data_IF_949011787175
#
_entry.id   IF_949011787175
#
_cell.length_a   1.000
_cell.length_b   1.000
_cell.length_c   1.000
_cell.angle_alpha   90.00
_cell.angle_beta   90.00
_cell.angle_gamma   90.00
#
_symmetry.space_group_name_H-M   'P 1'
#
loop_
_entity.id
_entity.type
_entity.pdbx_description
1 polymer ?
#
# COMPACT_ATOMS: atom_id res chain seq x y z
N UNK A 1 10.53 -17.58 -14.46
CA UNK A 1 11.05 -18.19 -12.93
C UNK A 1 9.91 -17.96 -12.02
N UNK A 2 9.70 -19.28 -11.45
CA UNK A 2 8.64 -19.80 -10.57
C UNK A 2 9.07 -19.16 -9.08
N UNK A 3 8.04 -18.87 -8.13
CA UNK A 3 8.79 -18.39 -7.59
C UNK A 3 9.07 -19.54 -6.05
N UNK A 4 10.59 -19.84 -5.37
CA UNK A 4 10.82 -20.82 -4.76
C UNK A 4 11.98 -21.29 -5.67
N UNK A 5 11.87 -21.54 -6.90
CA UNK A 5 13.12 -21.86 -8.09
C UNK A 5 14.55 -21.68 -7.52
N UNK A 6 15.05 -20.42 -6.99
CA UNK A 6 16.24 -20.18 -6.58
C UNK A 6 16.67 -20.54 -5.40
N UNK A 7 15.83 -21.37 -4.43
CA UNK A 7 16.11 -22.14 -3.39
C UNK A 7 16.21 -23.87 -3.71
N UNK A 8 15.55 -24.18 -4.47
CA UNK A 8 16.01 -25.59 -5.39
C UNK A 8 17.10 -26.01 -5.72
N UNK A 9 17.35 -24.50 -6.57
CA UNK A 9 18.48 -24.54 -7.49
C UNK A 9 19.95 -24.46 -6.25
N UNK A 10 19.77 -24.10 -5.37
CA UNK A 10 20.95 -23.86 -4.09
C UNK A 10 20.87 -25.14 -3.50
N UNK A 11 19.68 -25.82 -3.44
CA UNK A 11 19.71 -27.12 -2.52
C UNK A 11 20.51 -27.77 -3.86
N UNK A 12 20.20 -27.77 -5.01
CA UNK A 12 21.08 -28.59 -5.86
C UNK A 12 22.57 -28.47 -6.02
N UNK A 13 23.20 -27.09 -6.09
CA UNK A 13 24.30 -26.67 -5.99
C UNK A 13 24.77 -26.99 -5.19
N UNK A 14 24.36 -26.69 -3.39
CA UNK A 14 24.97 -27.29 -2.36
C UNK A 14 25.46 -28.71 -2.55
N UNK A 15 23.88 -29.16 -2.77
CA UNK A 15 24.33 -30.79 -2.31
C UNK A 15 25.60 -31.10 -3.09
N UNK A 16 25.58 -31.25 -4.55
CA UNK A 16 26.97 -31.24 -5.44
C UNK A 16 28.18 -31.04 -4.87
N UNK A 17 28.23 -30.17 -4.71
CA UNK A 17 29.41 -29.46 -3.62
C UNK A 17 30.25 -29.88 -2.47
N UNK A 18 28.86 -29.91 -1.85
CA UNK A 18 28.99 -31.01 -0.30
C UNK A 18 29.36 -32.36 -0.70
N UNK A 19 28.46 -33.00 -1.28
CA UNK A 19 29.31 -33.89 -1.55
C UNK A 19 30.78 -34.59 -2.58
N UNK A 20 31.13 -33.84 -2.77
CA UNK A 20 32.27 -33.64 -3.65
C UNK A 20 33.11 -33.66 -2.41
N UNK A 21 32.76 -32.51 -1.54
CA UNK A 21 34.10 -32.25 -0.71
C UNK A 21 34.02 -33.39 0.38
N UNK A 22 33.30 -33.89 0.45
CA UNK A 22 32.85 -34.79 1.56
C UNK A 22 33.65 -36.21 1.37
N UNK A 23 33.53 -36.31 0.25
CA UNK A 23 34.12 -37.46 -0.49
C UNK A 23 35.85 -37.18 -0.04
N UNK A 24 36.33 -35.79 -0.12
CA UNK A 24 37.79 -36.15 0.00
C UNK A 24 38.27 -36.07 1.25
N UNK A 25 37.34 -36.15 2.56
CA UNK A 25 37.41 -35.76 4.07
C UNK A 25 37.81 -37.40 4.47
N UNK A 26 38.38 -37.34 4.98
CA UNK A 26 39.81 -39.06 5.87
C UNK A 26 38.13 -39.76 7.39
N UNK A 27 37.81 -38.18 8.11
CA UNK A 27 37.03 -38.50 9.37
C UNK A 27 35.71 -38.77 9.51
N UNK A 28 34.87 -39.38 8.45
CA UNK A 28 33.49 -39.64 8.17
C UNK A 28 32.74 -40.45 9.13
N UNK A 29 31.62 -40.42 9.60
CA UNK A 29 31.04 -41.59 9.95
C UNK A 29 30.14 -41.85 8.61
N UNK A 30 30.01 -43.38 8.98
CA UNK A 30 29.83 -44.29 7.58
C UNK A 30 28.24 -44.71 7.74
N UNK A 31 27.38 -44.32 6.93
CA UNK A 31 26.35 -45.17 6.80
C UNK A 31 26.10 -45.76 5.90
N UNK A 32 25.49 -47.27 5.92
CA UNK A 32 25.37 -47.85 4.25
C UNK A 32 26.35 -47.80 3.20
N UNK A 33 27.46 -47.73 3.67
CA UNK A 33 28.37 -47.28 2.52
C UNK A 33 28.91 -46.30 1.94
N UNK A 34 28.09 -45.21 2.45
CA UNK A 34 28.30 -43.58 2.42
C UNK A 34 28.24 -42.89 3.77
N UNK A 35 28.94 -41.81 3.51
CA UNK A 35 29.06 -41.23 4.76
C UNK A 35 28.06 -40.05 4.85
N UNK A 36 27.42 -40.11 6.12
CA UNK A 36 26.07 -39.35 6.67
C UNK A 36 25.67 -38.04 6.13
N UNK A 37 27.18 -37.27 5.33
CA UNK A 37 26.59 -36.02 4.88
C UNK A 37 26.70 -36.20 2.98
N UNK A 38 26.92 -37.41 3.01
CA UNK A 38 26.92 -37.45 1.34
C UNK A 38 25.67 -37.90 1.55
N UNK A 39 24.62 -38.81 2.02
CA UNK A 39 23.43 -38.83 2.13
C UNK A 39 22.53 -38.06 2.36
N UNK A 40 22.91 -37.00 3.17
CA UNK A 40 22.09 -35.68 3.44
C UNK A 40 22.41 -34.63 2.24
N UNK A 41 23.20 -34.67 1.56
CA UNK A 41 23.83 -34.13 -0.12
C UNK A 41 22.54 -34.72 -1.05
N UNK A 42 22.82 -36.17 -1.18
CA UNK A 42 21.46 -36.74 -2.28
C UNK A 42 20.68 -36.47 -1.80
N UNK A 43 20.15 -36.49 -0.08
CA UNK A 43 18.68 -36.41 -0.46
C UNK A 43 18.38 -34.60 -0.71
N UNK A 44 19.06 -33.72 -0.62
CA UNK A 44 19.02 -32.40 -0.70
C UNK A 44 18.84 -32.01 -3.01
N UNK A 45 19.45 -33.06 -3.29
CA UNK A 45 19.87 -32.70 -4.68
C UNK A 45 18.46 -33.53 -5.40
N UNK A 46 17.75 -34.29 -4.27
CA UNK A 46 16.54 -35.44 -5.18
C UNK A 46 15.73 -33.94 -4.87
N UNK A 47 15.31 -34.01 -3.24
CA UNK A 47 14.26 -32.61 -2.93
C UNK A 47 14.53 -31.29 -4.05
N UNK A 48 15.47 -30.82 -4.41
CA UNK A 48 15.88 -29.57 -5.45
C UNK A 48 15.55 -29.93 -6.40
N UNK A 49 15.92 -31.10 -7.04
CA UNK A 49 15.65 -31.73 -8.68
C UNK A 49 13.61 -31.85 -8.90
N UNK A 50 13.39 -32.17 -7.74
CA UNK A 50 11.66 -32.81 -7.95
C UNK A 50 10.79 -31.10 -7.43
N UNK A 51 11.50 -30.33 -6.50
CA UNK A 51 11.04 -29.17 -7.10
C UNK A 51 11.35 -28.09 -7.93
N UNK A 52 12.59 -28.26 -8.84
CA UNK A 52 12.42 -27.75 -10.39
C UNK A 52 11.51 -28.36 -10.98
N UNK A 53 11.38 -29.96 -11.44
CA UNK A 53 10.81 -30.34 -11.77
C UNK A 53 8.96 -30.25 -11.73
N UNK A 54 8.72 -29.34 -10.66
CA UNK A 54 7.54 -28.71 -9.87
C UNK A 54 6.81 -29.65 -8.91
N UNK A 55 7.07 -30.51 -8.95
CA UNK A 55 6.36 -31.50 -7.91
C UNK A 55 5.94 -30.62 -6.55
N UNK A 56 6.33 -29.98 -5.73
CA UNK A 56 5.95 -29.18 -4.83
C UNK A 56 5.54 -27.50 -5.41
N UNK A 57 5.10 -27.55 -6.64
CA UNK A 57 4.55 -26.07 -6.80
C UNK A 57 3.12 -25.77 -6.37
N UNK A 58 2.37 -27.09 -6.36
CA UNK A 58 0.87 -27.54 -5.91
C UNK A 58 1.00 -26.84 -4.22
N UNK A 59 1.84 -27.47 -3.68
CA UNK A 59 1.93 -27.43 -1.93
C UNK A 59 2.45 -25.81 -1.83
N UNK A 60 3.26 -25.38 -2.43
CA UNK A 60 3.96 -24.08 -2.15
C UNK A 60 2.86 -22.71 -3.26
N UNK A 61 1.64 -23.00 -3.77
CA UNK A 61 0.78 -22.50 -4.28
C UNK A 61 0.37 -21.53 -2.95
N UNK A 62 0.70 -20.55 -2.20
CA UNK A 62 0.36 -19.60 -1.47
C UNK A 62 -0.09 -18.26 -3.01
N UNK A 63 -1.74 -18.86 -3.18
CA UNK A 63 -2.38 -18.03 -3.71
C UNK A 63 -2.96 -16.68 -2.76
N UNK A 64 -1.88 -16.13 -2.63
CA UNK A 64 -2.18 -14.62 -2.14
C UNK A 64 -2.65 -14.23 -2.95
N UNK A 65 -4.22 -13.67 -3.25
CA UNK A 65 -4.49 -12.90 -4.39
C UNK A 65 -3.84 -11.78 -4.27
N UNK A 66 -3.60 -10.82 -5.19
CA UNK A 66 -2.57 -9.72 -5.53
C UNK A 66 -3.96 -8.46 -4.77
N UNK A 67 -3.43 -7.64 -4.23
CA UNK A 67 -3.68 -6.64 -3.86
C UNK A 67 -3.83 -5.39 -4.08
N UNK A 68 -4.68 -4.24 -4.27
CA UNK A 68 -4.14 -3.18 -4.60
C UNK A 68 -4.48 -2.20 -3.46
N UNK A 69 -3.76 -1.07 -3.48
CA UNK A 69 -3.91 -0.17 -2.42
C UNK A 69 -4.12 1.74 -2.88
N UNK A 70 -4.93 1.99 -2.81
CA UNK A 70 -4.92 3.42 -3.76
C UNK A 70 -4.74 4.75 -2.64
N UNK A 71 -4.20 5.77 -3.23
CA UNK A 71 -4.67 7.01 -2.65
C UNK A 71 -5.45 7.44 -3.20
N UNK A 72 -6.15 8.77 -2.37
CA UNK A 72 -7.89 9.16 -2.88
C UNK A 72 -7.50 10.31 -3.54
N UNK A 73 -6.88 11.24 -3.51
CA UNK A 73 -6.50 12.70 -3.82
C UNK A 73 -6.13 12.56 -4.60
N UNK A 74 -6.10 13.13 -6.29
CA UNK A 74 -5.22 13.07 -7.65
C UNK A 74 -4.93 11.49 -8.28
N UNK A 75 -5.65 10.62 -7.42
CA UNK A 75 -5.71 9.33 -7.93
C UNK A 75 -7.28 8.50 -8.21
N UNK A 76 -7.91 8.47 -7.36
CA UNK A 76 -9.03 8.15 -7.49
C UNK A 76 -10.31 9.16 -8.15
N UNK A 77 -9.41 10.48 -7.25
CA UNK A 77 -10.92 11.71 -7.49
C UNK A 77 -9.77 13.44 -7.45
N UNK A 78 -10.08 13.74 -8.54
CA UNK A 78 -9.57 14.75 -8.69
C UNK A 78 -10.23 16.12 -7.51
N UNK A 79 -9.74 15.82 -6.56
CA UNK A 79 -9.83 17.34 -5.48
C UNK A 79 -9.24 18.51 -5.63
N UNK A 80 -8.51 18.77 -6.27
CA UNK A 80 -7.26 20.07 -6.38
C UNK A 80 -8.12 21.28 -6.10
N UNK A 81 -9.48 21.37 -7.30
CA UNK A 81 -9.74 23.06 -7.13
C UNK A 81 -10.51 22.91 -6.14
N UNK A 82 -11.32 21.86 -5.30
CA UNK A 82 -12.24 21.66 -3.81
C UNK A 82 -10.83 22.30 -3.19
N UNK A 83 -9.97 21.77 -2.96
CA UNK A 83 -8.64 22.02 -2.08
C UNK A 83 -8.59 23.42 -2.05
N UNK A 84 -8.21 23.58 -3.20
CA UNK A 84 -7.50 25.00 -3.61
C UNK A 84 -8.07 26.32 -3.17
N UNK A 85 -9.96 26.03 -3.50
CA UNK A 85 -10.79 27.00 -3.40
C UNK A 85 -11.01 27.21 -1.44
N UNK A 86 -11.23 25.73 -1.38
CA UNK A 86 -11.27 25.70 0.39
C UNK A 86 -10.16 26.83 1.25
N UNK A 87 -8.95 26.53 0.60
CA UNK A 87 -7.64 27.14 1.51
C UNK A 87 -7.92 28.83 1.43
N UNK A 88 -8.17 29.21 -0.24
CA UNK A 88 -8.11 30.45 -0.29
C UNK A 88 -9.49 31.22 0.75
N UNK A 89 -10.77 30.16 0.28
CA UNK A 89 -11.93 30.80 1.60
C UNK A 89 -11.22 31.21 3.03
N UNK A 90 -10.97 29.98 3.55
CA UNK A 90 -10.38 29.92 5.09
C UNK A 90 -9.24 31.40 5.23
N UNK A 91 -8.27 31.32 3.93
CA UNK A 91 -7.31 32.61 4.44
C UNK A 91 -8.40 33.89 4.47
N UNK A 92 -8.93 34.01 3.33
CA UNK A 92 -9.68 34.99 3.17
C UNK A 92 -10.24 35.45 4.39
N UNK A 93 -10.90 34.41 4.96
CA UNK A 93 -11.93 34.97 6.32
C UNK A 93 -10.82 35.09 7.37
N UNK A 94 -9.62 34.82 7.54
CA UNK A 94 -9.09 34.86 8.82
C UNK A 94 -7.79 35.24 8.79
N UNK A 95 -7.14 35.24 7.49
CA UNK A 95 -5.98 36.52 7.03
C UNK A 95 -6.19 36.68 5.80
N UNK A 96 -7.12 38.21 5.77
CA UNK A 96 -7.80 38.62 4.66
C UNK A 96 -6.27 39.47 3.58
N UNK A 97 -5.08 40.01 4.41
CA UNK A 97 -3.71 40.32 3.56
C UNK A 97 -3.03 39.72 3.50
N UNK A 98 -3.58 38.11 3.27
CA UNK A 98 -2.44 37.06 2.77
C UNK A 98 -2.81 36.50 1.90
N UNK A 99 -1.98 36.57 0.80
CA UNK A 99 -2.40 35.86 -0.60
C UNK A 99 -1.74 34.62 -0.77
N UNK A 100 -2.13 33.38 -0.68
CA UNK A 100 -1.72 32.18 -1.12
C UNK A 100 -1.54 31.84 -2.52
N UNK A 101 0.14 31.75 -2.05
CA UNK A 101 0.68 31.33 -3.73
C UNK A 101 0.09 29.89 -4.07
N UNK A 102 0.01 29.32 -5.57
CA UNK A 102 0.03 28.33 -6.14
C UNK A 102 1.36 27.13 -5.46
N UNK A 103 2.16 27.86 -5.24
CA UNK A 103 3.25 26.34 -4.41
C UNK A 103 2.79 25.72 -3.22
N UNK A 104 2.31 27.08 -2.26
CA UNK A 104 1.97 26.98 -0.69
C UNK A 104 0.78 25.58 -1.17
N UNK A 105 -0.18 26.17 -1.96
CA UNK A 105 -1.48 25.44 -1.98
C UNK A 105 -1.10 23.94 -2.52
N UNK A 106 -0.09 24.02 -3.58
CA UNK A 106 0.33 22.64 -3.80
C UNK A 106 1.19 21.66 -2.80
N UNK A 107 2.17 22.64 -1.64
CA UNK A 107 2.06 22.07 -0.62
C UNK A 107 1.25 21.54 0.30
N UNK A 108 0.17 21.85 0.28
CA UNK A 108 -1.07 21.72 1.31
C UNK A 108 -1.29 19.89 0.99
N UNK A 109 -1.74 19.64 0.01
CA UNK A 109 -1.84 18.40 -0.19
C UNK A 109 -0.82 17.44 0.51
N UNK A 110 -1.19 16.19 0.47
CA UNK A 110 -0.60 15.17 1.49
C UNK A 110 -0.27 15.19 3.45
N UNK A 111 0.59 16.15 3.77
CA UNK A 111 -0.21 16.74 5.29
C UNK A 111 -1.37 17.23 5.81
N UNK A 112 -1.48 16.46 6.98
CA UNK A 112 -2.93 16.87 7.34
C UNK A 112 -2.88 18.19 7.83
N UNK A 113 -4.17 18.67 8.41
CA UNK A 113 -4.76 20.08 8.06
C UNK A 113 -4.05 20.45 9.25
N UNK A 114 -3.59 20.27 10.86
CA UNK A 114 -2.99 20.48 11.75
C UNK A 114 -1.85 20.65 11.35
N UNK A 115 -1.16 20.17 10.91
CA UNK A 115 0.36 20.40 10.67
C UNK A 115 0.27 21.48 9.43
N UNK A 116 -0.49 21.53 8.25
CA UNK A 116 -0.80 22.61 7.36
C UNK A 116 -1.06 23.85 8.32
N UNK A 117 -2.13 24.16 9.25
CA UNK A 117 -2.80 25.31 9.70
C UNK A 117 -2.05 25.62 11.36
N UNK A 118 -1.25 24.85 11.38
CA UNK A 118 -0.22 25.26 12.88
C UNK A 118 0.87 25.67 11.77
N UNK A 119 1.17 26.08 10.54
CA UNK A 119 2.57 27.24 10.29
C UNK A 119 2.01 28.31 10.40
N UNK A 120 0.60 28.55 9.63
CA UNK A 120 0.40 29.97 9.91
C UNK A 120 -0.62 30.23 10.92
N UNK A 121 -1.15 29.48 11.52
CA UNK A 121 -1.98 29.62 13.09
C UNK A 121 -1.26 29.78 14.07
N UNK A 122 -1.80 30.51 15.67
CA UNK A 122 -2.06 29.78 16.89
C UNK A 122 -2.08 28.35 17.15
N UNK A 123 -1.45 27.53 17.55
CA UNK A 123 -2.27 26.09 18.22
C UNK A 123 -3.10 26.34 18.47
N UNK A 124 -3.69 27.19 19.36
CA UNK A 124 -4.75 27.24 20.31
C UNK A 124 -6.94 27.01 19.16
N UNK A 125 -5.92 27.44 18.02
CA UNK A 125 -6.90 28.27 17.02
C UNK A 125 -6.72 27.22 16.18
N UNK A 126 -5.89 26.48 15.92
CA UNK A 126 -6.10 25.38 14.52
C UNK A 126 -7.10 24.77 14.54
N UNK A 127 -8.03 24.05 15.60
CA UNK A 127 -9.03 23.05 15.75
C UNK A 127 -10.29 23.84 15.50
N UNK A 128 -10.69 25.23 15.79
CA UNK A 128 -11.61 25.76 15.27
C UNK A 128 -11.50 26.09 13.47
N UNK A 129 -10.34 26.78 12.82
CA UNK A 129 -9.87 26.52 11.45
C UNK A 129 -10.07 25.24 11.42
N UNK A 130 -9.96 24.02 11.30
CA UNK A 130 -10.24 23.28 10.74
C UNK A 130 -11.56 23.03 10.51
N UNK A 131 -12.76 23.39 11.89
CA UNK A 131 -14.05 23.14 11.38
C UNK A 131 -14.57 23.83 10.72
N UNK A 132 -13.75 25.02 10.49
CA UNK A 132 -14.45 26.07 9.40
C UNK A 132 -14.14 25.48 8.06
N UNK A 133 -12.78 25.01 7.79
CA UNK A 133 -12.10 24.70 6.98
C UNK A 133 -13.62 23.07 6.10
N UNK A 134 -13.82 22.36 7.29
CA UNK A 134 -14.52 21.35 6.51
C UNK A 134 -16.25 21.65 6.15
N UNK A 135 -16.80 23.12 6.79
CA UNK A 135 -17.44 23.92 6.65
C UNK A 135 -17.86 24.03 5.52
N UNK A 136 -16.34 25.30 4.45
CA UNK A 136 -16.38 25.12 3.42
C UNK A 136 -16.47 24.38 2.36
N UNK A 137 -15.58 23.25 2.84
CA UNK A 137 -15.02 22.22 1.97
C UNK A 137 -16.66 21.41 1.73
N UNK A 138 -17.04 21.19 2.70
CA UNK A 138 -18.49 20.42 2.68
C UNK A 138 -19.70 21.08 1.79
N UNK A 139 -19.81 22.78 1.31
CA UNK A 139 -20.13 23.39 0.88
C UNK A 139 -19.80 23.22 -0.55
N UNK A 140 -18.62 23.12 -0.64
CA UNK A 140 -17.81 23.27 -2.14
C UNK A 140 -17.54 21.96 -3.10
N UNK A 141 -17.97 20.65 -1.94
CA UNK A 141 -17.60 19.29 -2.35
C UNK A 141 -18.40 18.92 -3.66
N UNK A 142 -19.66 19.51 -4.18
CA UNK A 142 -20.69 18.50 -4.97
C UNK A 142 -20.44 19.09 -6.38
N UNK A 143 -19.81 20.77 -6.24
CA UNK A 143 -19.37 21.62 -7.54
C UNK A 143 -18.05 21.24 -7.39
N UNK A 144 -17.26 21.12 -7.42
CA UNK A 144 -15.56 21.11 -7.44
C UNK A 144 -15.04 19.74 -7.30
N UNK A 145 -15.69 18.71 -7.05
CA UNK A 145 -14.94 17.62 -6.55
C UNK A 145 -14.80 16.70 -8.45
N UNK A 146 -14.40 16.14 -9.30
CA UNK A 146 -14.03 15.99 -9.78
C UNK A 146 -13.94 14.05 -9.79
N UNK A 147 -14.57 13.23 -10.82
CA UNK A 147 -13.64 11.50 -10.73
C UNK A 147 -12.54 11.88 -11.55
N UNK A 148 -11.32 11.20 -11.42
CA UNK A 148 -10.13 11.13 -11.97
C UNK A 148 -10.66 10.57 -13.17
N UNK A 149 -10.21 10.59 -14.74
CA UNK A 149 -10.75 10.15 -16.02
C UNK A 149 -10.29 8.66 -15.48
N UNK A 150 -10.32 7.36 -16.29
CA UNK A 150 -10.77 6.35 -16.27
C UNK A 150 -10.68 5.57 -14.91
N UNK A 151 -11.10 6.44 -13.90
CA UNK A 151 -10.29 5.57 -12.25
C UNK A 151 -11.37 4.68 -12.71
N UNK A 152 -12.65 4.66 -12.66
CA UNK A 152 -14.12 3.55 -12.58
C UNK A 152 -13.48 2.43 -13.79
N UNK A 153 -12.86 2.72 -14.93
CA UNK A 153 -13.27 1.60 -15.84
C UNK A 153 -11.75 0.81 -16.03
N UNK A 154 -11.11 1.32 -14.66
CA UNK A 154 -9.74 0.67 -13.96
C UNK A 154 -10.28 -0.47 -12.88
N UNK A 155 -11.05 -0.04 -12.12
CA UNK A 155 -11.72 -0.54 -10.57
C UNK A 155 -12.57 -1.79 -11.46
N UNK A 156 -13.44 -1.32 -12.34
CA UNK A 156 -14.40 -2.70 -12.96
C UNK A 156 -13.42 -3.57 -13.56
N UNK A 157 -12.32 -3.63 -14.29
CA UNK A 157 -11.21 -4.52 -14.65
C UNK A 157 -10.74 -4.52 -13.30
N UNK A 158 -10.23 -4.38 -11.93
CA UNK A 158 -9.79 -5.01 -11.00
C UNK A 158 -10.90 -6.00 -10.55
N UNK A 159 -12.04 -5.47 -10.64
CA UNK A 159 -13.04 -6.43 -9.56
C UNK A 159 -13.37 -7.86 -10.31
N UNK A 160 -13.16 -7.48 -11.71
CA UNK A 160 -13.77 -8.51 -13.03
C UNK A 160 -12.37 -10.08 -12.40
N UNK A 161 -11.00 -9.00 -12.79
CA UNK A 161 -9.71 -9.95 -11.78
C UNK A 161 -10.14 -10.88 -10.93
N UNK A 162 -10.71 -9.96 -9.83
CA UNK A 162 -11.39 -10.45 -8.56
C UNK A 162 -9.87 -10.13 -7.38
N UNK A 163 -9.74 -8.91 -8.03
CA UNK A 163 -8.54 -8.19 -7.35
C UNK A 163 -9.04 -7.67 -6.15
N UNK A 164 -8.65 -7.74 -5.02
CA UNK A 164 -8.97 -7.27 -3.68
C UNK A 164 -8.74 -5.39 -3.56
N UNK A 165 -9.57 -4.44 -3.58
CA UNK A 165 -8.75 -2.99 -3.39
C UNK A 165 -9.03 -2.29 -2.05
N UNK A 166 -8.12 -1.59 -1.56
CA UNK A 166 -8.67 -0.56 -0.81
C UNK A 166 -8.15 0.45 -0.77
N UNK A 167 -8.92 1.89 -0.18
CA UNK A 167 -8.36 3.18 -0.09
C UNK A 167 -7.44 3.50 1.26
N UNK A 168 -6.64 3.74 1.45
CA UNK A 168 -5.86 4.71 2.74
C UNK A 168 -5.24 6.20 1.77
N UNK A 169 -5.89 7.15 3.25
CA UNK A 169 -5.92 8.54 3.35
C UNK A 169 -5.93 8.53 4.05
N UNK A 170 -5.12 9.94 4.42
CA UNK A 170 -4.85 11.22 5.49
C UNK A 170 -5.91 12.02 5.83
N UNK A 171 -7.44 11.96 4.84
CA UNK A 171 -8.19 12.18 4.91
C UNK A 171 -9.18 11.86 6.36
N UNK A 172 -10.13 12.75 6.55
CA UNK A 172 -10.93 12.10 8.03
C UNK A 172 -12.07 10.72 6.84
N UNK A 173 -12.47 9.96 7.72
CA UNK A 173 -12.90 8.56 7.34
C UNK A 173 -13.97 9.24 6.36
N UNK A 174 -14.98 10.05 7.00
CA UNK A 174 -16.20 10.99 6.52
C UNK A 174 -16.29 11.28 5.22
N UNK A 175 -14.83 11.97 4.72
CA UNK A 175 -14.60 12.94 3.25
C UNK A 175 -14.46 11.51 2.90
N UNK A 176 -13.32 10.93 2.66
CA UNK A 176 -13.24 9.76 1.99
C UNK A 176 -14.32 9.42 1.25
N UNK A 177 -15.21 8.40 2.44
CA UNK A 177 -16.56 7.92 1.95
C UNK A 177 -17.56 8.96 1.42
N UNK A 178 -17.67 10.05 1.85
CA UNK A 178 -17.97 10.91 1.05
C UNK A 178 -17.84 10.98 -0.92
N UNK A 179 -16.40 11.04 -0.96
CA UNK A 179 -16.01 11.50 -1.93
C UNK A 179 -15.87 10.47 -2.61
N UNK A 180 -15.51 8.98 -2.22
CA UNK A 180 -15.75 8.17 -3.45
C UNK A 180 -17.27 7.83 -4.05
N UNK A 181 -18.52 7.70 -3.03
CA UNK A 181 -19.49 7.90 -3.11
C UNK A 181 -20.08 8.70 -4.00
N UNK A 182 -19.63 10.30 -4.18
CA UNK A 182 -19.72 11.17 -5.01
C UNK A 182 -19.39 10.68 -6.34
N UNK A 183 -18.24 10.00 -6.72
CA UNK A 183 -17.66 9.75 -7.84
C UNK A 183 -18.31 8.56 -8.77
N UNK A 184 -19.35 7.50 -8.09
CA UNK A 184 -19.69 6.81 -7.83
C UNK A 184 -18.65 5.51 -7.49
N UNK A 185 -17.54 5.66 -7.09
CA UNK A 185 -16.82 4.40 -6.54
C UNK A 185 -16.83 3.39 -5.72
N UNK A 186 -17.61 3.70 -4.33
CA UNK A 186 -17.72 3.43 -3.67
C UNK A 186 -17.76 1.66 -3.48
N UNK A 187 -18.07 1.17 -4.35
CA UNK A 187 -18.55 0.16 -4.44
C UNK A 187 -17.74 -1.04 -4.82
N UNK A 188 -16.46 -0.56 -4.97
CA UNK A 188 -15.08 -1.09 -4.99
C UNK A 188 -14.12 -1.35 -4.32
N UNK A 189 -14.34 -0.86 -3.00
CA UNK A 189 -13.19 -1.26 -1.72
C UNK A 189 -13.28 -1.92 -1.38
N UNK A 190 -13.19 -3.08 -0.54
CA UNK A 190 -13.10 -4.01 0.81
C UNK A 190 -13.27 -3.25 2.08
N UNK A 191 -11.77 -2.28 2.02
CA UNK A 191 -11.25 -1.64 2.78
C UNK A 191 -10.81 -0.32 2.19
N UNK A 192 -11.45 0.47 3.82
CA UNK A 192 -11.40 2.32 3.18
C UNK A 192 -10.79 2.49 5.00
N UNK A 193 -9.56 3.05 4.39
CA UNK A 193 -9.02 3.73 5.70
C UNK A 193 -8.79 5.02 5.79
N UNK A 194 -9.22 5.66 6.89
CA UNK A 194 -8.84 7.32 7.01
C UNK A 194 -8.25 7.94 8.07
N UNK A 195 -8.33 8.65 8.19
CA UNK A 195 -6.99 9.64 9.07
C UNK A 195 -7.32 8.84 10.77
N UNK A 196 -8.74 8.14 11.32
CA UNK A 196 -9.29 7.91 12.24
C UNK A 196 -8.77 6.14 12.01
N UNK A 197 -8.62 6.01 11.43
CA UNK A 197 -8.62 4.35 10.77
C UNK A 197 -6.32 4.24 10.99
N UNK A 198 -6.07 5.13 10.97
CA UNK A 198 -4.22 4.73 10.81
C UNK A 198 -3.95 4.96 11.52
N UNK A 199 -3.26 3.90 12.12
CA UNK A 199 -2.18 4.08 13.50
C UNK A 199 -1.13 5.18 13.36
N UNK A 200 -0.78 5.71 12.41
CA UNK A 200 0.20 6.87 11.87
C UNK A 200 -0.43 7.55 10.72
N UNK A 201 -0.27 8.53 10.48
CA UNK A 201 -0.30 9.41 8.67
C UNK A 201 0.45 8.97 8.16
N UNK A 202 0.35 9.20 6.91
CA UNK A 202 1.26 8.99 5.72
C UNK A 202 2.09 10.00 5.99
N UNK A 203 3.18 10.21 5.84
CA UNK A 203 4.30 8.90 5.22
C UNK A 203 4.77 7.92 5.94
N UNK A 204 3.94 7.66 6.72
CA UNK A 204 3.83 6.12 7.23
C UNK A 204 3.59 4.85 6.58
N UNK A 205 4.34 3.63 6.62
CA UNK A 205 3.73 2.48 6.34
C UNK A 205 2.70 1.83 6.92
N UNK A 206 2.34 2.26 7.90
CA UNK A 206 1.49 1.67 9.17
C UNK A 206 -0.17 1.27 8.50
N UNK A 207 -0.11 2.40 7.71
CA UNK A 207 -1.94 2.06 7.41
C UNK A 207 -1.66 1.46 6.10
N UNK A 208 -0.86 1.06 5.14
CA UNK A 208 -0.52 0.17 4.01
C UNK A 208 -0.47 -0.84 4.51
N UNK A 209 0.13 -1.11 5.77
CA UNK A 209 0.53 -2.77 6.42
C UNK A 209 -0.86 -3.04 6.84
N UNK A 210 -1.70 -1.95 7.66
CA UNK A 210 -3.30 -1.96 8.03
C UNK A 210 -4.09 -2.51 7.52
N UNK A 211 -4.07 -1.93 5.93
CA UNK A 211 -5.00 -2.34 4.51
C UNK A 211 -4.93 -3.46 4.22
N UNK A 212 -3.21 -3.84 4.04
CA UNK A 212 -2.60 -5.36 3.76
C UNK A 212 -3.67 -6.66 4.96
N UNK A 213 -3.66 -5.99 5.86
CA UNK A 213 -4.00 -7.46 7.15
C UNK A 213 -5.44 -7.38 7.05
N UNK A 214 -5.99 -6.35 6.73
CA UNK A 214 -7.55 -6.58 6.56
C UNK A 214 -8.48 -6.89 5.38
N UNK A 215 -7.32 -7.33 4.13
CA UNK A 215 -7.78 -8.02 3.18
C UNK A 215 -7.49 -9.51 3.36
#
# INVERSE_FOLDING_TARGET
KRRGDCGFMYMVWYGITRFVIEGLRTDSLMVLGLRTAQLVSLALMVVGCLGLMGVFHKAFHWKKKPVVLFDLDGTLIDSQQLVFETFRRVFKELKPDYELSNEELYSFFGPTLEVTFSKYFPEDQVQSIIDRYQVINKALHKDLLKEVPHAKEMLEGLKEENIQCAVVSNKRIEVVKRGLKQAGLDGYFEVVLGKENLPEPKPSASGLIEACNLL
#
